data_IF_522881416956
#
_entry.id   IF_522881416956
#
_cell.length_a   1.000
_cell.length_b   1.000
_cell.length_c   1.000
_cell.angle_alpha   90.00
_cell.angle_beta   90.00
_cell.angle_gamma   90.00
#
_symmetry.space_group_name_H-M   'P 1'
#
loop_
_entity.id
_entity.type
_entity.pdbx_description
1 polymer ?
#
# COMPACT_ATOMS: atom_id res chain seq x y z
N UNK A 1 -39.02 2.98 -1.80
CA UNK A 1 -37.69 3.66 -2.06
C UNK A 1 -36.71 2.91 -1.42
N UNK A 2 -34.90 1.87 -1.95
CA UNK A 2 -34.67 1.57 -1.35
C UNK A 2 -33.81 2.71 -0.58
N UNK A 3 -33.55 2.56 0.63
CA UNK A 3 -32.94 3.52 1.65
C UNK A 3 -31.34 2.91 1.54
N UNK A 4 -30.69 3.65 0.44
CA UNK A 4 -29.27 3.46 0.24
C UNK A 4 -28.08 3.92 1.65
N UNK A 5 -29.02 4.78 2.42
CA UNK A 5 -28.23 5.88 3.82
C UNK A 5 -28.08 4.59 4.87
N UNK A 6 -28.95 3.39 4.57
CA UNK A 6 -29.23 2.34 5.71
C UNK A 6 -27.96 1.28 5.34
N UNK A 7 -27.20 1.25 4.47
CA UNK A 7 -26.44 0.42 3.68
C UNK A 7 -25.08 1.07 4.25
N UNK A 8 -24.73 2.54 4.17
CA UNK A 8 -23.66 3.39 4.09
C UNK A 8 -23.54 3.33 5.83
N UNK A 9 -24.69 2.92 6.73
CA UNK A 9 -24.63 3.34 8.37
C UNK A 9 -24.47 1.98 8.41
N UNK A 10 -24.66 0.89 8.17
CA UNK A 10 -24.12 -0.35 8.64
C UNK A 10 -23.00 -0.43 7.78
N UNK A 11 -22.24 -0.33 7.14
CA UNK A 11 -20.74 -0.07 6.75
C UNK A 11 -19.85 0.45 7.97
N UNK A 12 -20.75 1.78 8.27
CA UNK A 12 -19.68 2.82 9.59
C UNK A 12 -20.17 2.08 10.80
N UNK A 13 -20.62 1.15 10.93
CA UNK A 13 -20.80 0.35 12.19
C UNK A 13 -19.90 -0.60 12.29
N UNK A 14 -19.46 -1.56 10.94
CA UNK A 14 -18.48 -2.08 11.34
C UNK A 14 -17.13 -2.17 11.53
N UNK A 15 -16.05 -3.46 12.07
CA UNK A 15 -15.48 -3.11 12.68
C UNK A 15 -14.26 -2.20 12.16
N UNK A 16 -14.07 -1.82 10.70
CA UNK A 16 -13.75 -1.11 9.78
C UNK A 16 -14.46 0.20 9.34
N UNK A 17 -15.39 0.17 9.84
CA UNK A 17 -15.96 1.77 9.90
C UNK A 17 -15.64 2.08 10.92
N UNK A 18 -15.83 1.43 11.81
CA UNK A 18 -15.21 2.29 13.49
C UNK A 18 -13.58 2.45 13.09
N UNK A 19 -13.07 1.68 12.74
CA UNK A 19 -11.18 2.01 12.79
C UNK A 19 -11.05 2.81 11.78
N UNK A 20 -11.95 3.50 10.58
CA UNK A 20 -11.94 4.72 9.79
C UNK A 20 -12.31 5.78 10.58
N UNK A 21 -13.24 5.62 11.51
CA UNK A 21 -13.87 6.57 12.03
C UNK A 21 -12.88 7.40 13.44
N UNK A 22 -11.79 6.38 13.77
CA UNK A 22 -10.41 6.49 14.47
C UNK A 22 -9.51 6.20 14.09
N UNK A 23 -9.21 6.01 13.03
CA UNK A 23 -7.77 5.98 11.85
C UNK A 23 -6.90 6.67 12.60
N UNK A 24 -7.22 8.20 12.97
CA UNK A 24 -6.16 8.87 13.64
C UNK A 24 -5.56 8.81 15.24
N UNK A 25 -6.79 7.87 15.66
CA UNK A 25 -6.02 7.61 16.80
C UNK A 25 -5.67 6.40 17.14
N UNK A 26 -6.18 5.14 16.25
CA UNK A 26 -4.98 4.22 15.56
C UNK A 26 -3.50 4.52 15.20
N UNK A 27 -3.66 5.41 14.30
CA UNK A 27 -1.84 6.20 13.90
C UNK A 27 -1.49 6.81 15.01
N UNK A 28 -1.91 7.55 15.73
CA UNK A 28 -0.85 7.80 16.77
C UNK A 28 -0.64 6.51 18.11
N UNK A 29 -1.51 5.51 17.92
CA UNK A 29 -1.34 4.35 18.87
C UNK A 29 -0.12 3.52 18.52
N UNK A 30 -0.45 3.51 16.95
CA UNK A 30 0.56 2.68 15.98
C UNK A 30 2.16 3.04 15.94
N UNK A 31 2.19 4.54 15.82
CA UNK A 31 3.61 5.05 16.31
C UNK A 31 3.86 4.93 17.74
N UNK A 32 3.42 5.35 18.88
CA UNK A 32 3.69 5.33 19.90
C UNK A 32 4.29 3.81 20.16
N UNK A 33 3.36 2.53 19.68
CA UNK A 33 3.94 1.24 20.10
C UNK A 33 5.30 1.14 18.96
N UNK A 34 5.38 1.59 18.01
CA UNK A 34 6.83 1.54 17.33
C UNK A 34 7.79 2.57 18.04
N UNK A 35 7.93 3.50 18.60
CA UNK A 35 8.66 4.31 19.31
C UNK A 35 8.95 3.39 20.88
N UNK A 36 8.23 2.94 21.78
CA UNK A 36 8.46 1.82 23.00
C UNK A 36 9.02 0.57 21.82
N UNK A 37 8.63 0.09 21.22
CA UNK A 37 9.73 -1.18 20.93
C UNK A 37 10.84 -0.51 20.53
N UNK A 38 11.58 1.07 19.66
CA UNK A 38 12.64 1.47 19.49
C UNK A 38 13.47 1.48 21.26
N UNK A 39 12.71 1.53 22.32
CA UNK A 39 13.27 2.10 23.43
C UNK A 39 12.65 3.13 24.18
N UNK A 40 11.77 4.23 23.87
CA UNK A 40 11.54 5.15 24.27
C UNK A 40 10.46 4.70 25.09
N UNK A 41 10.31 5.67 26.21
CA UNK A 41 9.51 5.22 27.22
C UNK A 41 8.02 5.65 26.80
N UNK A 42 7.25 5.02 27.69
CA UNK A 42 5.66 5.20 26.88
C UNK A 42 4.84 6.65 27.14
N UNK A 43 5.81 7.20 28.14
CA UNK A 43 4.82 8.10 28.46
C UNK A 43 5.48 9.66 27.11
N UNK A 44 6.77 9.18 26.73
CA UNK A 44 7.37 10.13 25.92
C UNK A 44 7.20 9.52 24.78
N UNK A 45 7.02 8.12 24.47
CA UNK A 45 6.44 7.92 23.08
C UNK A 45 5.23 8.20 22.93
N UNK A 46 4.43 7.71 23.73
CA UNK A 46 2.57 8.39 23.14
C UNK A 46 2.22 10.29 22.92
N UNK A 47 3.40 11.10 23.45
CA UNK A 47 3.85 12.81 23.40
C UNK A 47 4.42 12.78 22.21
N UNK A 48 5.28 11.85 21.51
CA UNK A 48 5.98 11.94 20.43
C UNK A 48 4.83 11.66 19.33
N UNK A 49 4.15 10.78 19.45
CA UNK A 49 3.38 10.48 18.27
C UNK A 49 1.93 11.20 18.27
N UNK A 50 1.13 11.76 19.58
CA UNK A 50 0.11 12.64 19.20
C UNK A 50 1.22 13.93 18.58
N UNK A 51 2.17 14.60 18.60
CA UNK A 51 2.79 15.71 18.36
C UNK A 51 2.93 15.43 16.75
N UNK A 52 3.35 14.22 16.18
CA UNK A 52 3.47 14.26 15.04
C UNK A 52 2.43 13.98 14.03
N UNK A 53 1.39 13.34 14.52
CA UNK A 53 0.24 13.44 13.86
C UNK A 53 -1.01 14.45 14.11
N UNK A 54 -0.82 15.32 15.01
CA UNK A 54 -1.26 16.63 15.22
C UNK A 54 -0.32 17.92 13.66
N UNK A 55 0.66 17.18 13.61
CA UNK A 55 1.72 17.98 12.48
C UNK A 55 1.28 17.33 11.00
N UNK A 56 0.87 16.26 11.00
CA UNK A 56 -0.19 15.37 9.96
C UNK A 56 -1.18 16.39 10.04
N UNK A 57 -2.27 17.04 10.52
CA UNK A 57 -3.63 17.11 10.55
C UNK A 57 -2.94 18.48 10.20
N UNK A 58 -1.73 19.47 11.00
CA UNK A 58 -2.19 20.98 10.20
C UNK A 58 -1.58 20.99 8.68
N UNK A 59 -0.81 19.69 7.92
CA UNK A 59 -0.62 20.26 7.18
C UNK A 59 -0.98 19.64 5.66
N UNK A 60 -2.05 18.40 5.82
CA UNK A 60 -2.86 17.36 5.08
C UNK A 60 -3.73 16.87 5.31
N UNK A 61 -4.62 17.92 6.45
CA UNK A 61 -6.35 17.46 7.18
C UNK A 61 -7.19 18.29 5.87
N UNK A 62 -7.98 17.59 5.77
CA UNK A 62 -8.75 17.50 4.64
C UNK A 62 -8.72 17.19 3.33
N UNK A 63 -7.55 16.81 3.18
CA UNK A 63 -7.23 16.25 1.70
C UNK A 63 -7.83 14.76 1.69
N UNK A 64 -8.33 13.95 0.23
CA UNK A 64 -8.15 12.74 0.41
C UNK A 64 -6.96 12.16 0.04
N UNK A 65 -6.78 11.43 1.09
CA UNK A 65 -5.26 10.81 0.94
C UNK A 65 -5.06 8.70 0.72
N UNK A 66 -4.76 8.69 -0.47
CA UNK A 66 -4.56 7.17 -0.77
C UNK A 66 -3.31 6.57 0.04
N UNK A 67 -3.37 5.92 0.36
CA UNK A 67 -2.35 4.80 1.01
C UNK A 67 -2.61 3.24 -0.04
N UNK A 68 -1.62 3.26 -0.76
CA UNK A 68 -0.99 2.19 -1.35
C UNK A 68 -0.89 1.11 -0.53
N UNK A 69 -1.30 -0.40 -1.13
CA UNK A 69 -1.35 -1.43 0.04
C UNK A 69 0.18 -2.43 -0.36
N UNK A 70 0.46 -1.47 -0.71
CA UNK A 70 2.14 -2.43 -0.96
C UNK A 70 3.45 -0.89 -0.98
N UNK A 71 4.59 -0.55 -0.21
CA UNK A 71 5.52 0.26 -1.12
C UNK A 71 6.00 -0.12 -2.30
N UNK A 72 6.55 1.37 -3.02
CA UNK A 72 7.33 0.79 -4.33
C UNK A 72 8.36 -0.36 -4.69
N UNK A 73 8.86 -0.67 -3.41
CA UNK A 73 10.00 -1.77 -4.14
C UNK A 73 9.33 -2.73 -3.57
N UNK A 74 8.18 -3.24 -2.57
CA UNK A 74 7.12 -3.99 -2.38
C UNK A 74 6.51 -4.71 -3.73
N UNK A 75 6.31 -3.55 -4.76
CA UNK A 75 5.05 -3.54 -5.99
C UNK A 75 6.27 -3.74 -6.55
N UNK A 76 7.57 -3.73 -6.89
CA UNK A 76 8.91 -3.71 -7.43
C UNK A 76 9.02 -4.87 -8.07
N UNK A 77 9.57 -5.98 -6.51
CA UNK A 77 9.79 -7.21 -6.09
C UNK A 77 8.19 -8.03 -6.51
N UNK A 78 7.32 -8.13 -6.58
CA UNK A 78 5.79 -8.34 -6.62
C UNK A 78 5.76 -8.84 -8.14
N UNK A 79 5.95 -7.64 -8.82
CA UNK A 79 5.81 -7.32 -10.24
C UNK A 79 7.18 -8.07 -10.91
N UNK A 80 8.05 -8.41 -11.09
CA UNK A 80 9.48 -9.18 -10.73
C UNK A 80 9.17 -10.44 -10.73
N UNK A 81 8.41 -10.92 -9.49
CA UNK A 81 8.00 -12.46 -9.40
C UNK A 81 6.85 -13.10 -10.12
N UNK A 82 5.76 -11.93 -10.66
CA UNK A 82 4.70 -12.03 -11.40
C UNK A 82 5.31 -12.48 -12.88
N UNK A 83 6.18 -11.47 -13.36
CA UNK A 83 6.52 -11.66 -14.78
C UNK A 83 7.34 -12.86 -14.94
N UNK A 84 8.07 -13.47 -13.70
CA UNK A 84 8.63 -14.80 -14.03
C UNK A 84 8.21 -15.92 -13.71
N UNK A 85 6.78 -15.88 -13.37
CA UNK A 85 5.79 -16.45 -13.02
C UNK A 85 4.72 -16.96 -14.55
N UNK A 86 4.67 -16.01 -14.91
CA UNK A 86 4.28 -15.66 -16.10
C UNK A 86 5.06 -16.42 -17.05
N UNK A 87 6.36 -15.99 -17.80
CA UNK A 87 7.71 -16.22 -18.13
C UNK A 87 7.26 -18.36 -18.01
N UNK A 88 6.95 -18.61 -16.83
CA UNK A 88 7.29 -20.72 -16.52
C UNK A 88 5.99 -20.52 -17.29
N UNK A 89 4.40 -19.79 -17.48
CA UNK A 89 3.61 -20.41 -17.74
C UNK A 89 2.02 -20.51 -17.47
N UNK A 90 2.37 -19.54 -15.87
CA UNK A 90 1.23 -19.22 -15.21
C UNK A 90 0.30 -18.40 -15.92
N UNK A 91 -0.72 -18.78 -15.39
CA UNK A 91 -1.93 -18.07 -15.99
C UNK A 91 -2.28 -16.71 -15.60
N UNK A 92 -3.02 -15.60 -16.42
CA UNK A 92 -2.76 -14.53 -15.65
C UNK A 92 -4.18 -14.41 -14.52
N UNK A 93 -5.38 -15.04 -14.62
CA UNK A 93 -5.85 -15.47 -13.87
C UNK A 93 -5.34 -15.85 -12.30
N UNK A 94 -4.73 -17.22 -12.41
CA UNK A 94 -4.14 -17.37 -11.24
C UNK A 94 -3.26 -17.10 -10.33
N UNK A 95 -2.61 -15.81 -11.24
CA UNK A 95 -1.68 -14.60 -10.96
C UNK A 95 -2.66 -13.29 -10.21
N UNK A 96 -4.11 -13.32 -10.49
CA UNK A 96 -4.43 -12.63 -9.57
C UNK A 96 -4.88 -12.54 -8.83
N UNK A 97 -5.30 -13.64 -8.55
CA UNK A 97 -5.47 -14.59 -7.62
C UNK A 97 -4.52 -15.14 -6.32
N UNK A 98 -3.51 -15.69 -6.89
CA UNK A 98 -2.31 -15.64 -5.96
C UNK A 98 -1.97 -14.13 -5.12
N UNK A 99 -1.87 -13.36 -5.75
CA UNK A 99 -1.29 -11.94 -5.37
C UNK A 99 -2.33 -11.11 -5.13
N UNK A 100 -3.30 -11.07 -5.15
CA UNK A 100 -4.47 -10.50 -4.89
C UNK A 100 -4.93 -8.83 -5.27
N UNK A 101 -4.80 -9.06 -6.49
CA UNK A 101 -4.41 -8.00 -7.23
C UNK A 101 -5.60 -7.88 -8.77
N UNK A 102 -5.93 -6.99 -9.30
CA UNK A 102 -6.61 -6.93 -10.22
C UNK A 102 -5.80 -7.48 -11.60
N UNK A 103 -6.70 -7.96 -12.66
CA UNK A 103 -6.34 -8.78 -13.46
C UNK A 103 -5.26 -7.35 -14.22
N UNK A 104 -5.98 -6.56 -14.34
CA UNK A 104 -5.48 -4.77 -15.26
C UNK A 104 -3.73 -4.87 -14.35
N UNK A 105 -3.99 -4.84 -13.09
CA UNK A 105 -2.75 -5.13 -12.42
C UNK A 105 -1.44 -6.19 -12.90
N UNK A 106 -1.91 -7.23 -13.04
CA UNK A 106 -1.10 -8.33 -13.07
C UNK A 106 -0.12 -7.83 -15.13
N UNK A 107 -1.34 -7.55 -15.93
CA UNK A 107 -1.23 -7.27 -16.94
C UNK A 107 -0.32 -5.66 -17.00
N UNK A 108 -0.49 -4.91 -16.50
CA UNK A 108 0.59 -3.50 -15.85
C UNK A 108 2.00 -4.10 -15.24
N UNK A 109 1.99 -4.71 -14.34
CA UNK A 109 3.12 -5.77 -14.09
C UNK A 109 4.13 -6.02 -15.02
N UNK A 110 3.04 -7.27 -15.67
CA UNK A 110 4.30 -7.83 -16.89
C UNK A 110 4.42 -6.97 -18.42
N UNK A 111 3.85 -5.53 -18.44
CA UNK A 111 3.90 -4.75 -19.22
C UNK A 111 5.47 -4.11 -18.63
N UNK A 112 5.42 -3.36 -17.63
CA UNK A 112 6.74 -2.94 -16.50
C UNK A 112 7.86 -3.67 -16.88
N UNK A 113 7.32 -5.19 -16.59
CA UNK A 113 8.89 -5.78 -16.39
C UNK A 113 9.23 -6.20 -17.52
N UNK A 114 8.09 -6.16 -19.11
CA UNK A 114 9.26 -5.85 -20.42
C UNK A 114 9.97 -5.12 -20.85
N UNK A 115 9.42 -3.68 -20.36
CA UNK A 115 10.21 -2.31 -20.62
C UNK A 115 11.23 -2.27 -20.10
N UNK A 116 11.08 -2.67 -18.91
CA UNK A 116 13.15 -2.59 -18.07
C UNK A 116 13.61 -4.06 -18.29
N UNK A 117 13.38 -4.90 -19.00
CA UNK A 117 13.91 -6.15 -19.76
C UNK A 117 14.76 -5.20 -21.04
N UNK A 118 13.91 -5.31 -21.43
CA UNK A 118 14.31 -4.36 -22.84
C UNK A 118 15.53 -3.13 -23.09
N UNK A 119 15.08 -2.21 -22.35
CA UNK A 119 16.17 -0.79 -21.40
C UNK A 119 17.42 -1.74 -20.96
N UNK A 120 17.06 -2.73 -19.81
CA UNK A 120 18.03 -3.13 -19.37
C UNK A 120 19.16 -3.82 -20.67
N UNK A 121 19.01 -4.14 -21.64
CA UNK A 121 19.35 -5.04 -22.88
C UNK A 121 19.96 -3.77 -23.73
N UNK A 122 19.27 -3.37 -23.68
CA UNK A 122 20.06 -1.74 -24.74
C UNK A 122 21.04 -1.11 -24.37
N UNK A 123 20.89 -0.98 -22.71
CA UNK A 123 22.57 -0.51 -22.26
C UNK A 123 23.80 -1.41 -22.50
N UNK A 124 23.29 -2.70 -22.18
CA UNK A 124 24.64 -3.38 -22.40
C UNK A 124 25.63 -3.51 -23.77
N UNK A 125 24.67 -2.99 -25.00
CA UNK A 125 24.84 -3.08 -26.13
C UNK A 125 25.86 -1.62 -26.53
N UNK A 126 25.60 -0.81 -26.09
CA UNK A 126 26.73 0.72 -25.70
C UNK A 126 27.37 1.24 -25.32
N UNK A 127 27.90 0.01 -24.57
CA UNK A 127 29.14 0.03 -23.67
C UNK A 127 30.32 -0.67 -24.00
N UNK A 128 30.16 -1.06 -25.61
CA UNK A 128 31.82 -1.52 -25.91
C UNK A 128 31.74 -0.76 -27.47
N UNK A 129 32.08 0.42 -27.34
CA UNK A 129 32.28 1.58 -28.56
C UNK A 129 33.15 2.32 -28.39
#
# INVERSE_FOLDING_TARGET
>A
MKDYRDYARRGLESNAGNALCNFVGELTEEIGIHLENAGIKNYDAHKIAGDVVDKLRESIGGCQIYFPKLNQKDNSERNAEIFKEYKRGAFVNELAIKYNVSLQAIYNAIKRERERAEADAENDNNGDS
#
